data_IF_396763377742
#
_entry.id   IF_396763377742
#
_cell.length_a   1.000
_cell.length_b   1.000
_cell.length_c   1.000
_cell.angle_alpha   90.00
_cell.angle_beta   90.00
_cell.angle_gamma   90.00
#
_symmetry.space_group_name_H-M   'P 1'
#
loop_
_entity.id
_entity.type
_entity.pdbx_description
1 polymer ?
#
# COMPACT_ATOMS: atom_id res chain seq x y z
N UNK A 1 16.03 14.08 57.76
CA UNK A 1 15.93 12.41 56.94
C UNK A 1 15.09 12.74 56.47
N UNK A 2 15.66 12.07 55.21
CA UNK A 2 14.24 10.96 53.95
C UNK A 2 13.65 10.31 54.88
N UNK A 3 12.51 9.88 54.38
CA UNK A 3 11.83 9.04 53.61
C UNK A 3 10.43 10.04 52.74
N UNK A 4 10.33 9.83 51.88
CA UNK A 4 9.91 8.46 51.27
C UNK A 4 9.64 8.69 49.81
N UNK A 5 10.50 7.84 48.78
CA UNK A 5 10.58 7.26 47.43
C UNK A 5 9.47 6.00 47.18
N UNK A 6 8.30 6.32 47.61
CA UNK A 6 7.41 5.45 47.92
C UNK A 6 5.69 6.04 47.22
N UNK A 7 5.80 7.01 46.18
CA UNK A 7 4.62 7.29 45.58
C UNK A 7 5.05 7.21 44.18
N UNK A 8 6.14 6.38 43.22
CA UNK A 8 6.18 6.39 42.23
C UNK A 8 6.17 5.00 41.60
N UNK A 9 5.73 3.72 42.37
CA UNK A 9 5.77 2.16 42.26
C UNK A 9 4.21 1.73 42.50
N UNK A 10 3.07 2.42 41.91
CA UNK A 10 2.21 1.99 42.63
C UNK A 10 1.12 2.42 41.03
N UNK A 11 1.26 2.72 39.89
CA UNK A 11 0.18 3.22 38.94
C UNK A 11 0.67 2.72 37.57
N UNK A 12 1.49 1.59 37.82
CA UNK A 12 1.87 0.61 36.29
C UNK A 12 1.28 -0.85 36.14
N UNK A 13 0.25 -0.47 36.57
CA UNK A 13 -1.08 -1.71 36.61
C UNK A 13 -2.64 -1.47 35.82
N UNK A 14 -2.69 -0.12 35.27
CA UNK A 14 -3.72 0.11 34.30
C UNK A 14 -3.41 -0.17 32.90
N UNK A 15 -2.36 -1.15 32.27
CA UNK A 15 -2.03 -1.73 31.11
C UNK A 15 -3.29 -2.24 30.44
N UNK A 16 -4.31 -2.64 30.88
CA UNK A 16 -4.72 -3.41 30.33
C UNK A 16 -6.47 -2.99 29.91
N UNK A 17 -6.69 -3.30 28.76
CA UNK A 17 -8.27 -3.08 27.93
C UNK A 17 -8.72 -1.64 27.78
N UNK A 18 -8.55 -0.97 26.99
CA UNK A 18 -8.97 0.52 27.08
C UNK A 18 -9.03 1.45 25.34
N UNK A 19 -9.26 0.65 24.41
CA UNK A 19 -9.02 1.25 23.20
C UNK A 19 -8.26 1.91 22.51
N UNK A 20 -7.70 0.75 21.88
CA UNK A 20 -6.59 1.55 20.41
C UNK A 20 -7.55 0.66 19.33
N UNK A 21 -8.26 2.09 18.96
CA UNK A 21 -9.00 1.61 17.59
C UNK A 21 -7.95 1.33 16.83
N UNK A 22 -8.14 0.10 15.89
CA UNK A 22 -7.29 -0.54 15.09
C UNK A 22 -7.83 0.36 13.92
N UNK A 23 -6.53 1.37 13.56
CA UNK A 23 -6.55 1.93 11.95
C UNK A 23 -5.91 1.81 11.23
N UNK A 24 -6.14 0.32 10.71
CA UNK A 24 -5.45 -0.76 10.21
C UNK A 24 -5.51 -0.10 8.60
N UNK A 25 -4.19 0.22 8.00
CA UNK A 25 -3.86 0.19 6.52
C UNK A 25 -4.56 1.93 6.11
N UNK A 26 -4.05 2.29 6.28
CA UNK A 26 -3.65 3.71 4.96
C UNK A 26 -2.34 3.91 4.75
N UNK A 27 -1.73 3.09 4.53
CA UNK A 27 -0.29 2.27 3.85
C UNK A 27 -0.06 3.72 2.74
N UNK A 28 0.56 4.71 2.79
CA UNK A 28 0.65 5.97 2.07
C UNK A 28 2.12 4.90 0.70
N UNK A 29 1.06 4.76 -0.16
CA UNK A 29 1.81 4.03 -1.52
C UNK A 29 2.85 4.92 -1.71
N UNK A 30 4.43 4.81 -1.16
CA UNK A 30 5.77 5.19 -1.40
C UNK A 30 6.12 4.17 -2.66
N UNK A 31 5.80 4.67 -3.87
CA UNK A 31 6.55 3.93 -5.18
C UNK A 31 8.22 4.19 -4.94
N UNK A 32 8.61 3.01 -4.48
CA UNK A 32 10.61 3.44 -4.27
C UNK A 32 10.91 3.77 -5.68
N UNK A 33 10.95 4.48 -6.63
CA UNK A 33 11.26 4.49 -7.71
C UNK A 33 12.67 5.36 -7.53
N UNK A 34 13.17 4.29 -7.95
CA UNK A 34 15.05 4.15 -7.97
C UNK A 34 15.22 4.60 -9.49
N UNK A 35 15.56 5.64 -9.98
CA UNK A 35 15.27 6.71 -11.46
C UNK A 35 16.46 5.97 -11.83
N UNK A 36 16.30 4.86 -12.68
CA UNK A 36 17.26 4.51 -13.73
C UNK A 36 16.97 3.76 -14.88
N UNK A 37 17.22 4.70 -15.76
CA UNK A 37 17.10 4.45 -17.23
C UNK A 37 15.52 3.33 -17.53
N UNK A 38 14.49 4.58 -17.69
CA UNK A 38 13.13 4.05 -18.50
C UNK A 38 12.47 3.25 -17.88
N UNK A 39 11.98 3.34 -16.56
CA UNK A 39 10.52 3.16 -15.55
C UNK A 39 9.73 4.04 -16.06
N UNK A 40 8.56 3.51 -16.09
CA UNK A 40 7.29 3.73 -16.43
C UNK A 40 5.78 3.71 -15.66
N UNK A 41 5.17 4.48 -14.62
CA UNK A 41 4.15 3.93 -13.67
C UNK A 41 3.13 4.26 -14.80
N UNK A 42 2.23 3.38 -14.52
CA UNK A 42 0.94 3.18 -15.35
C UNK A 42 -0.26 2.97 -14.50
N UNK A 43 -1.49 3.49 -14.61
CA UNK A 43 -3.03 3.35 -13.93
C UNK A 43 -3.32 2.15 -14.26
N UNK A 44 -3.88 1.56 -13.81
CA UNK A 44 -5.01 0.71 -14.30
C UNK A 44 -6.10 0.64 -13.44
N UNK A 45 -7.06 1.27 -14.52
CA UNK A 45 -8.80 1.43 -13.81
C UNK A 45 -9.34 0.45 -13.79
N UNK A 46 -10.23 0.13 -12.24
CA UNK A 46 -10.83 -0.48 -11.55
C UNK A 46 -12.52 -0.31 -11.71
N UNK A 47 -12.61 0.74 -12.49
CA UNK A 47 -14.21 1.38 -12.29
C UNK A 47 -15.18 0.81 -13.45
N UNK A 48 -14.75 -0.03 -14.68
CA UNK A 48 -15.35 -0.50 -15.58
C UNK A 48 -16.07 -1.33 -15.24
N UNK A 49 -17.07 -1.51 -14.53
CA UNK A 49 -18.31 -1.98 -14.72
C UNK A 49 -18.22 -3.62 -14.51
N UNK A 50 -17.30 -4.43 -14.22
CA UNK A 50 -17.20 -5.83 -13.64
C UNK A 50 -16.31 -6.00 -12.88
N UNK A 51 -16.62 -5.87 -11.36
CA UNK A 51 -15.74 -5.86 -10.51
C UNK A 51 -15.43 -7.58 -10.28
N UNK A 52 -13.76 -7.49 -9.82
CA UNK A 52 -13.06 -9.02 -9.86
C UNK A 52 -12.20 -9.41 -11.35
N UNK A 53 -13.09 -10.12 -11.94
CA UNK A 53 -12.64 -10.78 -13.43
C UNK A 53 -12.09 -9.52 -14.61
N UNK A 54 -12.14 -8.55 -14.22
CA UNK A 54 -12.06 -7.75 -15.28
C UNK A 54 -10.75 -7.10 -14.89
N UNK A 55 -10.24 -6.58 -13.82
CA UNK A 55 -8.84 -6.27 -13.13
C UNK A 55 -7.94 -7.23 -13.32
N UNK A 56 -7.77 -8.48 -12.76
CA UNK A 56 -7.22 -9.29 -13.36
C UNK A 56 -6.76 -9.42 -14.80
N UNK A 57 -8.40 -9.35 -15.72
CA UNK A 57 -7.60 -9.32 -16.98
C UNK A 57 -6.94 -7.96 -17.91
N UNK A 58 -7.32 -7.02 -17.42
CA UNK A 58 -6.61 -5.42 -17.43
C UNK A 58 -5.22 -5.69 -17.14
N UNK A 59 -4.70 -6.11 -15.99
CA UNK A 59 -3.81 -6.23 -15.15
C UNK A 59 -2.54 -7.11 -15.94
N UNK A 60 -3.67 -8.32 -16.39
CA UNK A 60 -2.43 -9.58 -17.35
C UNK A 60 -2.70 -8.72 -18.68
N UNK A 61 -3.06 -7.50 -19.56
CA UNK A 61 -3.13 -7.28 -20.13
C UNK A 61 -2.41 -6.33 -20.28
N UNK A 62 -2.28 -5.52 -19.44
CA UNK A 62 -0.94 -4.18 -19.13
C UNK A 62 0.25 -5.47 -18.66
N UNK A 63 0.24 -6.03 -18.12
CA UNK A 63 2.13 -6.71 -18.60
C UNK A 63 2.15 -7.54 -19.42
N UNK A 64 1.31 -8.26 -20.26
CA UNK A 64 1.63 -8.17 -21.91
C UNK A 64 1.99 -7.34 -22.65
N UNK A 65 1.60 -6.36 -22.69
CA UNK A 65 1.66 -4.63 -23.58
C UNK A 65 3.13 -4.35 -22.82
N UNK A 66 3.23 -4.57 -21.99
CA UNK A 66 4.75 -3.96 -21.42
C UNK A 66 5.45 -4.67 -21.76
N UNK A 67 5.67 -6.02 -21.55
CA UNK A 67 6.44 -7.17 -21.97
C UNK A 67 6.66 -7.19 -23.52
N UNK A 68 5.78 -7.19 -24.23
CA UNK A 68 6.16 -7.13 -25.43
C UNK A 68 7.03 -5.96 -26.03
N UNK A 69 7.15 -4.70 -25.56
CA UNK A 69 7.69 -3.63 -25.72
C UNK A 69 8.98 -3.55 -25.04
N UNK A 70 9.47 -4.62 -24.39
CA UNK A 70 11.09 -4.99 -23.43
C UNK A 70 10.56 -4.14 -22.12
N UNK A 71 9.68 -4.43 -21.21
CA UNK A 71 9.66 -3.86 -20.13
C UNK A 71 9.35 -5.07 -18.99
N UNK A 72 9.91 -4.86 -18.18
CA UNK A 72 9.82 -6.10 -17.04
C UNK A 72 9.08 -5.13 -15.99
N UNK A 73 8.65 -6.42 -15.28
CA UNK A 73 7.21 -5.62 -13.90
C UNK A 73 8.21 -5.34 -12.95
N UNK A 74 8.05 -3.97 -12.43
CA UNK A 74 8.97 -3.65 -10.79
C UNK A 74 8.00 -3.69 -9.29
N UNK A 75 7.05 -2.88 -9.64
CA UNK A 75 6.11 -2.82 -8.50
C UNK A 75 4.20 -2.84 -8.93
N UNK A 76 3.72 -3.03 -8.00
CA UNK A 76 2.51 -2.17 -8.01
C UNK A 76 1.90 -1.91 -7.10
N UNK A 77 0.84 -0.89 -6.59
CA UNK A 77 0.14 -0.14 -5.71
C UNK A 77 -1.35 -0.40 -5.72
N UNK A 78 -1.90 -0.45 -4.91
CA UNK A 78 -3.53 -0.11 -4.93
C UNK A 78 -3.60 1.25 -4.98
N UNK A 79 -4.56 1.50 -5.49
CA UNK A 79 -4.68 2.88 -5.03
C UNK A 79 -6.32 3.01 -4.66
N UNK A 80 -6.87 3.45 -3.81
CA UNK A 80 -8.53 3.39 -3.04
C UNK A 80 -8.72 4.98 -2.62
N UNK A 81 -10.14 5.37 -2.98
CA UNK A 81 -10.57 6.45 -2.84
C UNK A 81 -11.48 6.52 -1.80
N UNK A 82 -12.17 7.01 -0.98
CA UNK A 82 -12.86 6.67 -0.36
C UNK A 82 -13.06 5.55 0.70
N UNK A 83 -12.49 4.45 0.42
CA UNK A 83 -12.36 2.86 1.25
C UNK A 83 -13.08 1.99 -0.08
N UNK A 84 -12.84 2.69 -1.63
CA UNK A 84 -13.52 1.72 -2.60
C UNK A 84 -11.81 1.50 -3.47
N UNK A 85 -11.92 0.58 -3.65
CA UNK A 85 -10.78 0.13 -5.02
C UNK A 85 -11.09 0.73 -6.15
N UNK A 86 -10.20 1.63 -6.37
CA UNK A 86 -10.62 2.81 -7.74
C UNK A 86 -9.48 2.10 -9.12
N UNK A 87 -7.94 1.72 -8.45
CA UNK A 87 -7.45 0.79 -9.54
C UNK A 87 -6.07 0.59 -8.96
N UNK A 88 -4.91 0.09 -9.77
CA UNK A 88 -3.35 -0.24 -9.27
C UNK A 88 -3.07 0.79 -10.26
N UNK A 89 -1.62 1.24 -9.54
CA UNK A 89 -0.59 1.72 -9.83
C UNK A 89 0.20 0.73 -10.20
N UNK A 90 0.84 0.78 -11.20
CA UNK A 90 1.73 -0.73 -12.18
C UNK A 90 3.30 0.01 -12.79
N UNK A 91 4.29 -0.16 -11.91
CA UNK A 91 5.63 0.18 -12.38
C UNK A 91 6.20 -0.77 -13.15
N UNK A 92 6.77 -0.43 -14.54
CA UNK A 92 7.63 -0.81 -15.39
C UNK A 92 9.17 -0.83 -15.58
N UNK A 93 9.97 -1.34 -15.64
CA UNK A 93 11.06 -0.77 -15.92
C UNK A 93 12.08 -1.12 -17.29
N UNK A 94 12.64 -0.86 -18.21
CA UNK A 94 12.79 -0.97 -19.60
C UNK A 94 14.11 -2.10 -19.22
N UNK A 95 14.25 -3.49 -19.58
CA UNK A 95 15.18 -4.13 -20.02
C UNK A 95 16.37 -3.54 -20.53
#
# INVERSE_FOLDING_TARGET
>A
MKPSFLASLLLAAVLGAGGSILLTHAGTAQAQSSATADTVTVFVDATLGFRKKHMANQLTKSHADYAARGYRYVDMAPYNENGDLVGFFVTYTRQ
#
